data_IF_699021655811
#
_entry.id   IF_699021655811
#
_cell.length_a   1.000
_cell.length_b   1.000
_cell.length_c   1.000
_cell.angle_alpha   90.00
_cell.angle_beta   90.00
_cell.angle_gamma   90.00
#
_symmetry.space_group_name_H-M   'P 1'
#
loop_
_entity.id
_entity.type
_entity.pdbx_description
1 polymer ?
#
# COMPACT_ATOMS: atom_id res chain seq x y z
N UNK A 1 -12.16 44.31 -0.10
CA UNK A 1 -11.30 43.41 -0.18
C UNK A 1 -11.15 42.78 1.24
N UNK A 2 -11.44 42.95 2.26
CA UNK A 2 -10.94 42.03 3.26
C UNK A 2 -11.28 40.61 3.75
N UNK A 3 -9.79 39.51 3.85
CA UNK A 3 -10.07 38.68 4.52
C UNK A 3 -11.23 37.41 3.70
N UNK A 4 -10.51 36.85 2.78
CA UNK A 4 -11.45 35.25 2.54
C UNK A 4 -10.62 34.20 2.65
N UNK A 5 -9.48 34.81 3.46
CA UNK A 5 -8.36 33.70 3.54
C UNK A 5 -8.20 32.71 5.02
N UNK A 6 -9.16 32.68 5.88
CA UNK A 6 -9.11 32.45 7.16
C UNK A 6 -10.27 31.71 7.63
N UNK A 7 -11.44 31.15 6.87
CA UNK A 7 -12.49 30.33 7.13
C UNK A 7 -12.40 29.19 7.42
N UNK A 8 -11.21 28.27 6.71
CA UNK A 8 -10.80 27.09 7.08
C UNK A 8 -9.17 26.63 7.93
N UNK A 9 -8.72 27.85 8.00
CA UNK A 9 -7.64 27.57 8.84
C UNK A 9 -7.80 27.13 10.02
N UNK A 10 -9.40 27.29 10.82
CA UNK A 10 -9.92 27.39 12.00
C UNK A 10 -10.21 25.40 11.74
N UNK A 11 -10.36 25.13 11.05
CA UNK A 11 -10.63 23.40 11.34
C UNK A 11 -9.69 22.65 11.19
N UNK A 12 -9.37 21.77 12.62
CA UNK A 12 -8.70 20.68 12.80
C UNK A 12 -9.14 19.24 11.74
N UNK A 13 -8.68 18.94 10.92
CA UNK A 13 -8.91 17.88 10.40
C UNK A 13 -8.05 16.46 10.74
N UNK A 14 -8.87 15.57 11.56
CA UNK A 14 -8.39 14.75 11.78
C UNK A 14 -8.70 13.39 11.10
N UNK A 15 -7.85 12.50 10.47
CA UNK A 15 -8.06 11.36 9.46
C UNK A 15 -7.66 10.06 10.67
N UNK A 16 -8.46 9.11 10.08
CA UNK A 16 -8.50 8.25 11.64
C UNK A 16 -8.79 7.17 11.09
N UNK A 17 -8.40 5.76 11.55
CA UNK A 17 -8.27 4.81 11.05
C UNK A 17 -8.97 3.93 12.80
N UNK A 18 -10.08 3.31 12.78
CA UNK A 18 -10.64 2.81 13.95
C UNK A 18 -11.54 1.25 13.90
N UNK A 19 -11.40 0.48 14.66
CA UNK A 19 -11.84 -0.05 14.64
C UNK A 19 -13.13 -0.68 15.11
N UNK A 20 -14.10 1.13 15.86
CA UNK A 20 -15.39 1.21 15.63
C UNK A 20 -15.84 3.07 15.91
N UNK A 21 -17.20 2.84 15.56
CA UNK A 21 -17.42 4.32 15.75
C UNK A 21 -17.64 4.57 17.26
N UNK A 22 -17.48 3.71 18.62
CA UNK A 22 -17.76 4.60 19.41
C UNK A 22 -16.53 5.16 20.19
N UNK A 23 -15.26 4.90 19.65
CA UNK A 23 -14.48 5.59 19.64
C UNK A 23 -14.12 7.26 19.13
N UNK A 24 -14.85 7.29 18.19
CA UNK A 24 -15.22 8.55 17.51
C UNK A 24 -15.60 9.58 18.93
N UNK A 25 -14.39 11.17 18.66
CA UNK A 25 -14.93 11.58 19.34
C UNK A 25 -15.95 12.45 19.40
N UNK A 26 -16.97 12.86 20.71
CA UNK A 26 -18.51 12.91 20.67
C UNK A 26 -18.80 14.67 20.42
N UNK A 27 -17.49 15.17 20.57
CA UNK A 27 -17.14 16.61 20.43
C UNK A 27 -15.61 17.35 20.48
N UNK A 28 -16.35 18.51 19.32
CA UNK A 28 -14.77 19.30 19.14
C UNK A 28 -14.91 20.47 18.98
N UNK A 29 -13.83 21.47 18.78
CA UNK A 29 -14.03 22.95 18.55
C UNK A 29 -13.47 22.75 17.33
N UNK A 30 -14.59 23.38 16.35
CA UNK A 30 -13.89 23.34 14.96
C UNK A 30 -13.30 22.16 14.31
N UNK A 31 -13.86 20.98 14.32
CA UNK A 31 -13.37 19.47 14.40
C UNK A 31 -14.08 18.63 13.30
N UNK A 32 -13.40 18.61 12.41
CA UNK A 32 -13.66 17.83 10.94
C UNK A 32 -12.83 16.29 11.22
N UNK A 33 -13.46 15.38 11.47
CA UNK A 33 -13.17 13.84 11.60
C UNK A 33 -13.85 13.05 10.07
N UNK A 34 -13.00 12.79 9.75
CA UNK A 34 -13.20 11.55 8.59
C UNK A 34 -12.00 10.46 9.18
N UNK A 35 -12.98 8.92 9.41
CA UNK A 35 -12.72 7.81 10.11
C UNK A 35 -12.81 6.79 9.22
N UNK A 36 -11.95 6.40 8.38
CA UNK A 36 -12.10 4.77 8.01
C UNK A 36 -12.46 3.93 9.38
N UNK A 37 -13.70 2.88 8.86
CA UNK A 37 -14.35 2.08 10.27
C UNK A 37 -14.20 0.84 9.52
N UNK A 38 -13.53 -0.52 9.54
CA UNK A 38 -13.38 -1.50 9.02
C UNK A 38 -13.33 -0.97 6.90
N UNK A 39 -14.93 -1.26 6.22
CA UNK A 39 -14.38 -0.73 4.67
C UNK A 39 -15.45 0.30 4.94
N UNK A 40 -16.21 1.33 5.82
CA UNK A 40 -16.74 2.61 5.80
C UNK A 40 -16.29 3.79 6.10
N UNK A 41 -16.64 5.14 5.16
CA UNK A 41 -16.24 6.27 6.20
C UNK A 41 -17.34 6.11 6.95
N UNK A 42 -16.65 7.27 8.21
CA UNK A 42 -17.66 8.09 9.37
C UNK A 42 -17.27 9.27 9.22
N UNK A 43 -17.86 10.71 8.66
CA UNK A 43 -17.58 11.87 8.58
C UNK A 43 -18.59 12.00 10.02
N UNK A 44 -17.85 13.11 10.84
CA UNK A 44 -17.94 14.05 11.85
C UNK A 44 -17.48 15.64 11.69
N UNK A 45 -18.40 16.48 11.62
CA UNK A 45 -18.28 17.88 11.82
C UNK A 45 -18.83 18.40 13.11
N UNK A 46 -17.87 19.11 13.99
CA UNK A 46 -18.14 19.99 14.64
C UNK A 46 -17.82 21.42 14.17
N UNK A 47 -18.50 22.40 15.14
CA UNK A 47 -18.90 23.87 14.77
C UNK A 47 -17.94 24.07 16.00
N UNK A 48 -17.39 25.55 16.32
CA UNK A 48 -16.92 26.07 16.89
C UNK A 48 -17.64 26.44 17.96
N UNK A 49 -18.97 26.31 18.14
CA UNK A 49 -19.73 25.85 19.32
C UNK A 49 -19.86 24.65 20.24
N UNK A 50 -18.79 23.71 19.31
CA UNK A 50 -18.45 21.80 19.80
C UNK A 50 -20.25 21.52 19.18
N UNK A 51 -20.95 21.81 18.55
CA UNK A 51 -22.40 21.40 18.00
C UNK A 51 -22.00 20.47 16.67
N UNK A 52 -22.36 18.97 17.03
CA UNK A 52 -22.18 18.39 15.88
C UNK A 52 -23.07 18.95 14.66
N UNK A 53 -22.68 19.39 13.42
CA UNK A 53 -23.22 19.97 12.12
C UNK A 53 -23.43 18.80 11.29
N UNK A 54 -22.73 18.03 11.07
CA UNK A 54 -22.33 16.18 10.26
C UNK A 54 -22.10 15.26 11.72
N UNK A 55 -22.97 14.21 11.41
CA UNK A 55 -22.62 12.77 11.82
C UNK A 55 -23.06 11.63 11.08
N UNK A 56 -22.27 11.63 9.85
CA UNK A 56 -22.75 10.33 8.50
C UNK A 56 -21.52 9.03 8.51
N UNK A 57 -22.11 7.70 8.84
CA UNK A 57 -21.63 6.71 9.16
C UNK A 57 -21.95 5.64 8.01
N UNK A 58 -21.84 3.90 8.25
CA UNK A 58 -21.87 3.37 7.08
C UNK A 58 -23.32 3.25 6.16
N UNK A 59 -24.57 3.68 7.24
CA UNK A 59 -25.42 3.56 6.39
C UNK A 59 -26.25 5.17 5.38
N UNK A 60 -25.34 5.75 6.09
CA UNK A 60 -25.46 7.01 5.43
C UNK A 60 -24.65 7.31 3.93
N UNK A 61 -23.82 6.59 3.53
CA UNK A 61 -22.68 6.82 2.69
C UNK A 61 -23.20 5.20 1.42
N UNK A 62 -23.34 5.38 0.26
CA UNK A 62 -24.00 5.29 -0.19
C UNK A 62 -22.30 4.01 -1.12
N UNK A 63 -22.66 2.94 -1.15
CA UNK A 63 -21.14 2.45 -1.33
C UNK A 63 -20.84 2.91 -2.92
N UNK A 64 -21.86 3.30 -3.56
CA UNK A 64 -21.26 3.41 -5.24
C UNK A 64 -21.40 5.40 -5.41
N UNK A 65 -21.10 6.23 -4.43
CA UNK A 65 -21.10 7.25 -3.94
C UNK A 65 -19.85 7.82 -3.82
N UNK A 66 -19.17 8.36 -4.31
CA UNK A 66 -17.63 9.11 -3.88
C UNK A 66 -17.78 9.66 -2.40
N UNK A 67 -17.22 9.91 -1.80
CA UNK A 67 -16.74 10.70 -0.30
C UNK A 67 -17.39 11.90 -0.27
N UNK A 68 -16.56 12.61 -1.11
CA UNK A 68 -16.74 14.23 -1.63
C UNK A 68 -18.61 14.12 -1.69
N UNK A 69 -19.12 13.58 -2.77
CA UNK A 69 -20.01 13.37 -3.34
C UNK A 69 -21.15 13.55 -2.03
N UNK A 70 -21.47 12.51 -1.42
CA UNK A 70 -21.82 12.52 -0.01
C UNK A 70 -21.45 13.78 1.00
N UNK A 71 -20.48 14.08 1.49
CA UNK A 71 -20.11 15.08 1.96
C UNK A 71 -21.10 16.61 1.50
N UNK A 72 -20.69 16.56 0.14
CA UNK A 72 -21.04 17.98 -0.27
C UNK A 72 -23.04 17.76 -0.64
N UNK A 73 -23.61 16.87 -0.74
CA UNK A 73 -25.08 16.39 -0.40
C UNK A 73 -25.31 16.54 0.96
N UNK A 74 -24.82 16.50 1.72
CA UNK A 74 -24.80 16.62 3.38
C UNK A 74 -24.85 17.97 3.98
N UNK A 75 -23.61 18.63 3.36
CA UNK A 75 -23.76 20.25 3.80
C UNK A 75 -24.54 20.98 2.87
N UNK A 76 -25.17 20.40 1.63
CA UNK A 76 -25.99 21.03 1.26
C UNK A 76 -27.66 21.25 1.84
N UNK A 77 -27.76 20.43 2.82
CA UNK A 77 -29.06 19.80 3.61
C UNK A 77 -28.72 21.23 4.74
N UNK A 78 -27.56 21.42 5.14
CA UNK A 78 -26.73 21.98 6.76
C UNK A 78 -27.35 23.47 6.10
N UNK A 79 -27.36 24.39 5.12
CA UNK A 79 -27.22 25.66 4.75
C UNK A 79 -26.08 25.90 4.93
N UNK A 80 -25.03 25.16 4.62
CA UNK A 80 -23.54 25.95 4.79
C UNK A 80 -23.11 26.18 3.29
N UNK A 81 -22.54 27.72 3.51
CA UNK A 81 -21.74 28.42 2.23
C UNK A 81 -21.00 27.81 1.32
N UNK A 82 -21.23 28.33 0.28
CA UNK A 82 -20.78 27.27 -0.65
C UNK A 82 -18.94 27.53 -0.92
N UNK A 83 -18.53 28.22 -0.19
CA UNK A 83 -16.99 28.41 -0.81
C UNK A 83 -17.00 27.50 1.12
N UNK A 84 -16.92 28.01 1.40
CA UNK A 84 -16.89 26.96 3.02
C UNK A 84 -16.86 25.20 2.50
N UNK A 85 -18.12 25.17 2.02
CA UNK A 85 -18.52 23.40 1.32
C UNK A 85 -16.87 23.33 0.68
N UNK A 86 -17.01 24.44 -0.79
CA UNK A 86 -15.77 23.57 -1.56
C UNK A 86 -14.34 23.76 -0.87
N UNK A 87 -13.82 24.57 -0.14
CA UNK A 87 -12.92 24.59 0.60
C UNK A 87 -12.74 23.42 1.51
N UNK A 88 -13.77 22.81 2.40
CA UNK A 88 -14.18 21.01 3.39
C UNK A 88 -13.71 20.18 2.22
N UNK A 89 -14.52 20.48 1.16
CA UNK A 89 -14.10 18.87 0.44
C UNK A 89 -12.48 19.22 -0.53
N UNK A 90 -12.03 19.91 -0.56
CA UNK A 90 -10.83 20.17 -1.09
C UNK A 90 -10.08 19.64 0.00
N UNK A 91 -10.35 20.03 1.46
CA UNK A 91 -9.29 19.67 2.53
C UNK A 91 -9.03 18.40 2.65
N UNK A 92 -10.34 17.89 2.62
CA UNK A 92 -11.11 16.06 2.68
C UNK A 92 -10.39 15.42 1.52
N UNK A 93 -10.25 15.84 0.45
CA UNK A 93 -10.10 15.09 -0.79
C UNK A 93 -8.65 15.30 -1.04
N UNK A 94 -8.02 16.47 -1.10
CA UNK A 94 -6.42 16.68 -1.04
C UNK A 94 -5.99 16.04 0.18
N UNK A 95 -6.10 15.49 1.10
CA UNK A 95 -5.70 15.21 2.26
C UNK A 95 -6.14 13.12 2.54
N UNK A 96 -7.07 12.78 1.76
CA UNK A 96 -7.23 11.71 1.63
C UNK A 96 -6.86 11.07 0.39
N UNK A 97 -7.08 11.62 -0.49
CA UNK A 97 -6.03 11.52 -2.16
C UNK A 97 -4.65 10.76 -1.64
N UNK A 98 -3.85 11.12 -0.21
CA UNK A 98 -2.67 10.27 0.70
C UNK A 98 -2.94 9.12 1.47
N UNK A 99 -4.51 8.83 1.36
CA UNK A 99 -4.52 7.19 1.59
C UNK A 99 -6.41 6.48 1.45
N UNK A 100 -6.70 6.89 0.26
CA UNK A 100 -7.51 5.73 -0.56
C UNK A 100 -7.63 6.03 -1.61
N UNK A 101 -7.31 5.07 -2.55
CA UNK A 101 -7.09 4.82 -3.84
C UNK A 101 -8.92 5.27 -4.53
N UNK A 102 -9.32 6.11 -5.34
CA UNK A 102 -9.47 6.51 -6.81
C UNK A 102 -8.39 5.71 -7.35
N UNK A 103 -8.38 4.28 -8.17
CA UNK A 103 -7.95 3.51 -8.53
C UNK A 103 -6.56 4.35 -9.79
N UNK A 104 -5.84 4.98 -8.87
CA UNK A 104 -5.04 6.15 -10.17
C UNK A 104 -4.29 5.27 -10.41
N UNK A 105 -5.01 5.08 -11.92
CA UNK A 105 -4.25 4.87 -12.55
C UNK A 105 -2.38 5.84 -12.93
N UNK A 106 -2.15 6.49 -12.55
CA UNK A 106 -0.66 7.17 -12.39
C UNK A 106 -0.08 6.37 -10.83
N UNK A 107 -0.71 6.19 -9.99
CA UNK A 107 0.20 5.65 -9.04
C UNK A 107 0.34 3.44 -9.84
N UNK A 108 -0.70 3.26 -10.20
CA UNK A 108 -0.55 1.89 -10.61
C UNK A 108 0.16 1.63 -11.97
N UNK A 109 0.19 2.40 -12.77
CA UNK A 109 1.50 2.85 -13.63
C UNK A 109 2.80 3.15 -13.26
N UNK A 110 2.87 3.80 -12.03
CA UNK A 110 3.87 3.83 -11.57
C UNK A 110 5.03 2.71 -11.26
N UNK A 111 4.34 1.92 -10.68
CA UNK A 111 4.53 0.69 -10.11
C UNK A 111 4.53 -0.22 -11.04
N UNK A 112 3.67 -0.18 -12.27
CA UNK A 112 3.92 -0.69 -13.36
C UNK A 112 5.43 -0.36 -14.14
N UNK A 113 5.36 0.99 -14.14
CA UNK A 113 6.21 1.74 -14.11
C UNK A 113 7.89 1.23 -13.99
N UNK A 114 8.13 1.12 -12.66
CA UNK A 114 9.11 0.60 -11.39
C UNK A 114 9.70 -1.31 -11.80
N UNK A 115 8.23 -1.97 -12.20
CA UNK A 115 8.59 -3.18 -12.90
C UNK A 115 9.55 -3.36 -14.09
N UNK A 116 8.87 -2.04 -15.29
CA UNK A 116 9.00 -2.25 -16.42
C UNK A 116 10.89 -1.33 -16.59
N UNK A 117 10.80 -0.38 -15.97
CA UNK A 117 11.94 0.28 -15.57
C UNK A 117 13.41 -0.41 -14.82
N UNK A 118 13.16 -1.61 -14.29
CA UNK A 118 14.06 -2.52 -13.66
C UNK A 118 14.22 -3.38 -14.26
N UNK A 119 13.96 -3.72 -14.87
CA UNK A 119 14.39 -4.72 -16.35
C UNK A 119 13.35 -4.80 -17.72
N UNK A 120 15.32 -4.66 -18.94
CA UNK A 120 14.53 -4.87 -19.89
C UNK A 120 13.86 -5.04 -20.57
N UNK A 121 11.91 -4.84 -20.48
CA UNK A 121 11.18 -5.94 -20.29
C UNK A 121 11.03 -5.74 -22.15
N UNK A 122 10.28 -6.77 -23.16
CA UNK A 122 9.95 -6.24 -24.60
C UNK A 122 8.14 -5.65 -24.11
N UNK A 123 8.22 -4.96 -25.22
CA UNK A 123 6.66 -4.56 -25.67
C UNK A 123 6.07 -5.89 -25.38
N UNK A 124 6.08 -7.03 -25.73
CA UNK A 124 4.93 -8.27 -25.72
C UNK A 124 4.50 -8.33 -24.07
N UNK A 125 5.94 -8.46 -23.37
CA UNK A 125 5.97 -8.35 -22.27
C UNK A 125 5.35 -7.92 -21.34
N UNK A 126 5.37 -6.19 -21.76
CA UNK A 126 4.10 -5.62 -20.85
C UNK A 126 3.36 -5.85 -21.26
N UNK A 127 2.41 -5.75 -22.46
CA UNK A 127 1.27 -6.38 -22.75
C UNK A 127 0.91 -7.56 -22.03
N UNK A 128 1.69 -8.55 -22.05
CA UNK A 128 1.22 -9.65 -20.44
C UNK A 128 1.05 -8.79 -19.28
N UNK A 129 1.96 -8.38 -19.14
CA UNK A 129 1.82 -8.02 -17.60
C UNK A 129 0.26 -7.12 -17.15
N UNK A 130 0.62 -5.89 -18.49
CA UNK A 130 -0.92 -5.39 -18.69
C UNK A 130 -2.00 -5.85 -18.40
N UNK A 131 -2.29 -7.22 -18.87
CA UNK A 131 -3.64 -7.84 -19.19
C UNK A 131 -3.58 -8.64 -18.13
N UNK A 132 -2.95 -9.08 -17.40
CA UNK A 132 -2.83 -9.62 -15.96
C UNK A 132 -3.29 -8.89 -15.37
N UNK A 133 -2.65 -7.64 -14.89
CA UNK A 133 -3.24 -6.50 -13.93
C UNK A 133 -4.25 -6.38 -14.13
N UNK A 134 -5.10 -5.83 -15.52
CA UNK A 134 -6.22 -5.45 -15.81
C UNK A 134 -7.26 -6.52 -15.16
N UNK A 135 -7.10 -8.13 -15.54
CA UNK A 135 -7.67 -9.30 -15.35
C UNK A 135 -8.11 -9.29 -13.85
N UNK A 136 -6.89 -8.97 -13.37
CA UNK A 136 -6.64 -9.46 -11.89
C UNK A 136 -7.56 -8.13 -10.84
N UNK A 137 -7.18 -6.89 -11.56
CA UNK A 137 -8.17 -5.52 -11.01
C UNK A 137 -9.48 -5.83 -11.37
N UNK A 138 -10.27 -6.23 -12.68
CA UNK A 138 -11.50 -6.75 -12.55
C UNK A 138 -12.22 -7.69 -11.99
N UNK A 139 -11.32 -9.07 -11.44
CA UNK A 139 -11.60 -9.73 -10.23
C UNK A 139 -11.45 -9.17 -8.96
N UNK A 140 -11.36 -8.31 -8.71
CA UNK A 140 -11.17 -7.34 -7.33
C UNK A 140 -10.02 -7.85 -6.86
N UNK A 141 -9.37 -8.48 -7.28
CA UNK A 141 -7.97 -8.83 -6.51
C UNK A 141 -7.16 -7.42 -5.40
N UNK A 142 -6.50 -7.69 -4.42
CA UNK A 142 -5.76 -6.91 -3.85
C UNK A 142 -4.52 -6.19 -4.35
N UNK A 143 -3.66 -5.35 -4.74
CA UNK A 143 -2.78 -4.76 -5.72
C UNK A 143 -1.32 -5.92 -5.28
N UNK A 144 -0.98 -6.37 -4.02
CA UNK A 144 0.13 -7.18 -3.55
C UNK A 144 -0.13 -8.90 -3.86
N UNK A 145 -1.57 -9.09 -4.50
CA UNK A 145 -2.40 -10.04 -5.02
C UNK A 145 -1.61 -10.38 -6.84
N UNK A 146 -2.15 -8.98 -6.80
CA UNK A 146 -1.81 -9.02 -8.65
C UNK A 146 -0.33 -8.64 -8.99
N UNK A 147 0.58 -8.00 -7.84
CA UNK A 147 2.00 -8.25 -8.13
C UNK A 147 2.67 -9.51 -7.92
N UNK A 148 2.22 -10.38 -6.99
CA UNK A 148 2.31 -11.56 -6.93
C UNK A 148 1.74 -12.85 -8.04
N UNK A 149 0.94 -12.79 -8.57
CA UNK A 149 0.63 -13.02 -9.90
C UNK A 149 1.65 -12.71 -10.76
N UNK A 150 1.96 -11.78 -11.13
CA UNK A 150 2.77 -11.25 -12.24
C UNK A 150 3.72 -11.85 -12.67
N UNK A 151 4.51 -11.52 -11.33
CA UNK A 151 6.06 -12.38 -10.86
C UNK A 151 6.16 -14.10 -11.16
N UNK A 152 4.78 -14.42 -10.57
CA UNK A 152 4.57 -16.01 -10.66
C UNK A 152 4.49 -16.62 -12.48
N UNK A 153 4.15 -15.78 -13.12
CA UNK A 153 4.43 -15.70 -14.33
C UNK A 153 5.30 -16.04 -15.00
N UNK A 154 5.12 -17.91 -15.47
CA UNK A 154 6.38 -17.88 -16.36
C UNK A 154 7.05 -17.62 -17.17
N UNK A 155 7.03 -16.64 -18.11
CA UNK A 155 7.12 -15.80 -18.86
C UNK A 155 8.53 -14.68 -18.50
N UNK A 156 7.29 -13.97 -17.75
CA UNK A 156 7.90 -12.96 -16.52
C UNK A 156 9.11 -13.06 -15.39
N UNK A 157 8.74 -14.46 -14.84
CA UNK A 157 9.55 -14.87 -14.26
C UNK A 157 11.16 -14.91 -14.54
N UNK A 158 11.69 -14.87 -15.54
CA UNK A 158 12.74 -15.33 -16.18
C UNK A 158 13.85 -13.98 -16.22
N UNK A 159 12.97 -12.99 -16.10
CA UNK A 159 13.34 -11.56 -16.36
C UNK A 159 13.54 -10.53 -15.08
N UNK A 160 12.61 -11.81 -13.83
CA UNK A 160 12.93 -11.15 -12.36
C UNK A 160 14.17 -10.91 -11.69
N UNK A 161 15.11 -9.41 -11.28
CA UNK A 161 16.05 -9.16 -11.00
C UNK A 161 16.22 -10.13 -9.83
N UNK A 162 17.73 -10.85 -10.51
CA UNK A 162 18.29 -11.77 -9.45
C UNK A 162 17.85 -13.49 -10.21
N UNK A 163 17.20 -13.75 -10.97
CA UNK A 163 16.94 -14.71 -11.88
C UNK A 163 18.48 -14.68 -12.94
N UNK A 164 18.53 -13.93 -13.25
CA UNK A 164 20.32 -14.02 -14.42
C UNK A 164 21.16 -14.93 -13.83
N UNK A 165 22.23 -15.20 -14.57
CA UNK A 165 23.09 -16.27 -14.20
C UNK A 165 24.13 -15.83 -13.24
N UNK A 166 23.77 -14.81 -13.22
CA UNK A 166 25.02 -13.75 -12.43
C UNK A 166 25.46 -13.88 -10.72
N UNK A 167 24.03 -14.00 -10.26
CA UNK A 167 24.28 -14.25 -8.87
C UNK A 167 24.09 -15.76 -8.26
N UNK A 168 24.35 -15.63 -7.60
CA UNK A 168 25.01 -16.62 -6.17
C UNK A 168 23.17 -16.70 -5.41
N UNK A 169 22.72 -18.13 -5.53
CA UNK A 169 21.27 -17.68 -4.49
C UNK A 169 21.93 -17.80 -2.84
N UNK A 170 21.68 -17.14 -1.98
CA UNK A 170 21.09 -17.18 -0.82
C UNK A 170 20.61 -17.90 -0.24
N UNK A 171 20.23 -18.44 0.43
CA UNK A 171 18.32 -19.11 0.84
C UNK A 171 18.56 -18.65 2.31
N UNK A 172 17.10 -18.03 2.62
CA UNK A 172 17.15 -17.68 4.20
C UNK A 172 16.50 -18.78 4.30
N UNK A 173 17.17 -18.87 5.74
CA UNK A 173 16.48 -20.28 6.74
C UNK A 173 15.22 -20.04 7.08
N UNK A 174 14.49 -20.66 7.51
CA UNK A 174 13.00 -20.31 8.35
C UNK A 174 13.19 -20.05 9.82
N UNK A 175 14.06 -20.30 10.53
CA UNK A 175 14.23 -19.71 11.64
C UNK A 175 14.84 -18.50 11.91
N UNK A 176 15.43 -17.77 10.90
CA UNK A 176 15.47 -16.14 10.29
C UNK A 176 14.28 -15.06 10.03
N UNK A 177 13.78 -16.34 9.17
CA UNK A 177 12.71 -15.70 8.81
C UNK A 177 11.61 -15.51 10.30
N UNK A 178 11.37 -16.73 10.92
CA UNK A 178 10.39 -17.01 11.70
C UNK A 178 11.05 -15.41 13.30
N UNK A 179 12.08 -14.93 13.01
CA UNK A 179 12.71 -14.21 13.69
C UNK A 179 11.99 -12.79 14.00
N UNK A 180 11.98 -12.66 12.51
CA UNK A 180 10.78 -11.88 12.36
C UNK A 180 9.27 -11.71 12.20
N UNK A 181 8.57 -13.14 12.23
CA UNK A 181 7.23 -12.97 12.99
C UNK A 181 7.13 -12.48 14.23
N UNK A 182 7.75 -12.54 15.26
CA UNK A 182 7.46 -12.75 16.27
C UNK A 182 6.64 -10.93 16.79
N UNK A 183 6.14 -10.45 16.00
CA UNK A 183 5.85 -9.12 16.92
C UNK A 183 3.95 -8.66 15.49
N UNK A 184 3.32 -10.06 15.11
CA UNK A 184 1.67 -9.90 14.45
C UNK A 184 1.03 -9.64 15.93
N UNK A 185 1.09 -8.46 16.31
CA UNK A 185 -0.45 -8.13 17.17
C UNK A 185 -1.33 -8.34 16.72
N UNK A 186 -2.37 -8.71 16.56
CA UNK A 186 -3.67 -8.62 15.95
C UNK A 186 -3.71 -8.84 14.30
N UNK A 187 -4.97 -9.34 13.87
CA UNK A 187 -5.30 -10.71 12.58
C UNK A 187 -5.89 -9.36 11.31
N UNK A 188 -5.89 -8.28 11.01
CA UNK A 188 -6.60 -7.21 10.96
C UNK A 188 -5.67 -6.59 9.89
N UNK A 189 -4.86 -6.17 10.22
CA UNK A 189 -3.23 -5.37 9.63
C UNK A 189 -2.41 -5.88 9.81
N UNK A 190 -1.07 -6.18 9.20
CA UNK A 190 -0.32 -7.19 9.58
C UNK A 190 0.71 -5.86 9.61
N UNK A 191 0.76 -5.24 10.62
CA UNK A 191 1.71 -3.94 10.81
C UNK A 191 2.77 -5.21 11.61
N UNK A 192 3.78 -5.38 10.97
CA UNK A 192 4.81 -6.74 11.49
C UNK A 192 5.85 -5.62 12.06
N UNK A 193 6.24 -5.20 13.31
CA UNK A 193 6.91 -4.97 14.25
C UNK A 193 8.50 -5.22 14.37
N UNK A 194 8.87 -5.89 12.79
CA UNK A 194 9.74 -6.16 13.05
C UNK A 194 10.97 -5.10 13.72
N UNK A 195 12.13 -5.85 14.26
CA UNK A 195 13.59 -5.57 14.76
C UNK A 195 14.41 -5.42 13.72
N UNK A 196 14.84 -5.12 12.46
CA UNK A 196 15.29 -5.60 11.56
C UNK A 196 17.23 -5.73 11.78
N UNK A 197 17.03 -5.23 13.22
CA UNK A 197 18.85 -5.44 12.75
C UNK A 197 19.29 -6.73 13.84
N UNK A 198 18.47 -7.41 14.30
CA UNK A 198 18.85 -9.04 14.21
C UNK A 198 19.39 -9.44 12.38
N UNK A 199 18.76 -9.43 11.79
CA UNK A 199 18.32 -9.98 10.63
C UNK A 199 19.58 -9.27 10.12
N UNK A 200 19.41 -7.82 9.78
CA UNK A 200 20.48 -7.10 9.00
C UNK A 200 22.03 -7.80 9.33
N UNK A 201 22.05 -8.53 10.56
CA UNK A 201 23.28 -8.42 11.44
C UNK A 201 23.52 -9.95 10.78
N UNK A 202 22.77 -10.89 10.65
CA UNK A 202 22.60 -12.15 10.37
C UNK A 202 23.54 -11.87 8.57
N UNK A 203 22.86 -10.89 8.01
CA UNK A 203 22.89 -10.82 6.55
C UNK A 203 24.14 -10.37 6.09
N UNK A 204 24.97 -8.96 6.80
CA UNK A 204 26.17 -8.74 6.94
C UNK A 204 27.60 -9.68 7.23
N UNK A 205 27.17 -10.96 8.29
CA UNK A 205 27.77 -11.93 8.41
C UNK A 205 27.93 -13.32 7.01
N UNK A 206 27.03 -13.37 6.36
CA UNK A 206 26.63 -14.06 5.29
C UNK A 206 27.14 -13.50 4.26
N UNK A 207 27.30 -12.23 3.74
CA UNK A 207 27.13 -11.74 2.31
C UNK A 207 28.75 -11.43 2.16
N UNK A 208 29.59 -12.04 1.22
CA UNK A 208 30.48 -11.63 0.81
C UNK A 208 30.96 -10.13 -0.14
N UNK A 209 31.51 -9.34 0.08
CA UNK A 209 31.62 -7.97 -0.33
C UNK A 209 31.75 -8.07 -1.72
N UNK A 210 32.33 -9.31 -2.60
CA UNK A 210 32.81 -9.40 -3.97
C UNK A 210 31.89 -10.23 -4.52
N UNK A 211 30.83 -10.81 -3.84
CA UNK A 211 29.90 -11.93 -4.42
C UNK A 211 28.55 -11.20 -5.08
N UNK A 212 27.97 -11.21 -5.71
CA UNK A 212 26.52 -10.94 -6.31
C UNK A 212 25.80 -11.85 -5.53
N UNK A 213 24.95 -11.81 -4.94
CA UNK A 213 23.99 -12.74 -4.59
C UNK A 213 22.39 -11.96 -4.43
N UNK A 214 21.76 -13.19 -5.05
CA UNK A 214 19.75 -13.21 -4.81
C UNK A 214 19.52 -13.83 -3.76
N UNK A 215 18.91 -12.87 -2.62
CA UNK A 215 17.96 -13.40 -1.54
C UNK A 215 16.92 -14.83 -2.13
N UNK A 216 17.00 -15.39 -1.48
CA UNK A 216 15.57 -16.63 -1.85
C UNK A 216 15.09 -16.85 -0.35
N UNK A 217 13.73 -16.37 0.25
CA UNK A 217 12.96 -17.15 0.68
C UNK A 217 11.99 -17.92 0.66
N UNK A 218 11.80 -18.80 1.48
CA UNK A 218 11.28 -19.79 1.70
C UNK A 218 9.54 -19.85 1.10
N UNK A 219 8.86 -18.59 1.50
CA UNK A 219 7.49 -18.56 1.40
C UNK A 219 7.30 -17.38 0.92
N UNK A 220 6.62 -16.99 -0.20
CA UNK A 220 6.20 -16.28 -1.15
C UNK A 220 5.62 -14.54 -0.02
N UNK A 221 4.89 -14.81 1.04
CA UNK A 221 4.28 -13.98 1.70
C UNK A 221 5.35 -13.05 2.44
N UNK A 222 6.67 -13.54 2.64
CA UNK A 222 7.95 -12.68 3.50
C UNK A 222 8.51 -11.70 1.94
N UNK A 223 8.59 -12.00 1.22
CA UNK A 223 9.53 -11.35 0.01
C UNK A 223 9.53 -10.24 0.43
N UNK A 224 7.94 -9.44 0.46
CA UNK A 224 7.86 -8.11 0.10
C UNK A 224 8.69 -7.79 1.79
N UNK A 225 8.32 -8.24 2.86
CA UNK A 225 9.19 -7.64 3.91
C UNK A 225 10.15 -7.99 3.97
N UNK A 226 11.12 -8.59 3.83
CA UNK A 226 12.52 -9.01 3.38
C UNK A 226 13.29 -8.30 2.64
N UNK A 227 12.45 -7.55 1.41
CA UNK A 227 12.82 -6.61 0.41
C UNK A 227 12.69 -5.27 1.28
N UNK A 228 11.42 -5.19 2.17
CA UNK A 228 11.75 -3.77 2.71
C UNK A 228 12.56 -3.27 3.77
N UNK A 229 13.17 -4.43 4.59
CA UNK A 229 14.45 -4.22 5.12
C UNK A 229 15.64 -4.49 4.53
N UNK A 230 15.90 -5.29 3.75
CA UNK A 230 17.33 -5.01 2.65
C UNK A 230 17.06 -4.04 2.07
N UNK A 231 16.23 -3.07 1.71
CA UNK A 231 16.37 -2.31 1.09
C UNK A 231 17.42 -0.98 1.97
N UNK A 232 17.17 -1.09 3.44
CA UNK A 232 18.01 -0.22 4.48
C UNK A 232 18.88 -0.19 4.36
N UNK A 233 19.94 -1.35 3.88
CA UNK A 233 21.38 -1.18 3.89
C UNK A 233 21.46 -2.09 2.97
N UNK A 234 21.08 -2.81 2.11
CA UNK A 234 21.31 -4.05 1.02
C UNK A 234 20.54 -3.15 -0.46
N UNK A 235 20.11 -1.95 -1.18
CA UNK A 235 19.12 -2.16 -2.00
C UNK A 235 19.26 -2.59 -3.06
N UNK A 236 20.76 -3.45 -3.22
CA UNK A 236 21.42 -3.74 -4.73
C UNK A 236 21.41 -5.12 -4.55
N UNK A 237 20.24 -6.14 -3.25
CA UNK A 237 20.60 -7.34 -3.53
C UNK A 237 19.10 -7.73 -3.97
N UNK A 238 18.71 -8.51 -4.94
CA UNK A 238 17.25 -8.82 -5.34
C UNK A 238 17.06 -9.96 -4.21
N UNK A 239 15.48 -9.38 -4.10
CA UNK A 239 15.03 -10.53 -3.33
C UNK A 239 14.01 -11.66 -3.75
N UNK A 240 14.07 -12.94 -4.26
CA UNK A 240 13.11 -13.53 -4.97
C UNK A 240 12.17 -14.31 -3.50
N UNK A 241 11.00 -15.35 -4.01
CA UNK A 241 10.32 -16.42 -3.31
C UNK A 241 11.00 -17.32 -4.08
N UNK A 242 11.04 -18.95 -3.52
CA UNK A 242 11.25 -20.12 -4.16
C UNK A 242 10.43 -20.15 -5.32
N UNK A 243 9.22 -19.81 -5.52
CA UNK A 243 8.36 -19.99 -6.32
C UNK A 243 8.65 -19.06 -7.93
N UNK A 244 9.40 -17.59 -7.24
CA UNK A 244 9.72 -16.76 -8.28
C UNK A 244 11.16 -17.26 -8.58
N UNK A 245 11.61 -18.09 -8.21
CA UNK A 245 13.32 -18.82 -8.74
C UNK A 245 13.09 -19.46 -9.97
N UNK A 246 14.08 -18.95 -11.02
CA UNK A 246 14.01 -19.87 -12.28
C UNK A 246 14.74 -21.31 -12.11
N UNK A 247 13.98 -22.31 -12.31
CA UNK A 247 14.96 -23.80 -12.10
C UNK A 247 15.15 -23.72 -13.61
N UNK A 248 16.52 -23.35 -13.56
CA UNK A 248 17.39 -23.75 -14.48
C UNK A 248 17.51 -25.49 -14.67
N UNK A 249 16.49 -26.34 -15.42
CA UNK A 249 16.68 -27.19 -15.74
C UNK A 249 18.33 -27.92 -16.15
N UNK A 250 19.35 -28.24 -15.24
CA UNK A 250 20.56 -28.72 -15.72
C UNK A 250 20.44 -29.51 -17.09
N UNK A 251 20.70 -29.55 -18.04
CA UNK A 251 20.62 -30.05 -19.29
C UNK A 251 21.63 -30.70 -18.45
N UNK A 252 21.62 -32.01 -17.81
CA UNK A 252 22.24 -33.52 -18.01
C UNK A 252 22.68 -33.45 -19.26
N UNK A 253 24.27 -32.82 -19.66
CA UNK A 253 24.90 -33.50 -20.55
C UNK A 253 25.15 -35.21 -20.15
N UNK A 254 24.12 -35.76 -21.06
CA UNK A 254 24.07 -37.28 -21.50
C UNK A 254 25.41 -37.18 -22.60
N UNK A 255 26.21 -37.55 -21.91
CA UNK A 255 27.38 -38.37 -22.33
C UNK A 255 27.10 -39.17 -22.83
#
# INVERSE_FOLDING_TARGET
>A
MKQLDTVLAEYELKLMFLESANTLPSAGNGLLIVAKIENFYHVRIFDRTSKKVIDMGKDEFSPDASLALAIDTALKKKSVDNQTKTELIQKITSNLDYQHPQIDHEVELELIQKIISAANISVDDFRLIYRIFIQSMQEGKAVNKIIQQIRLNSHIRNYLWGNDQEYDFLYLEDDLIKSLEINTISSVVDIVAVNPTHFLNEMRKKMDEHKRYALVVSKQKYRALVRGILDLEFPHIPVLSIDEKRFTLQKHDSE
#
